data_IF_307915316934
#
_entry.id   IF_307915316934
#
_cell.length_a   1.000
_cell.length_b   1.000
_cell.length_c   1.000
_cell.angle_alpha   90.00
_cell.angle_beta   90.00
_cell.angle_gamma   90.00
#
_symmetry.space_group_name_H-M   'P 1'
#
loop_
_entity.id
_entity.type
_entity.pdbx_description
1 polymer ?
#
# COMPACT_ATOMS: atom_id res chain seq x y z
N UNK A 1 7.75 0.54 5.79
CA UNK A 1 7.27 1.59 6.08
C UNK A 1 5.45 2.14 5.58
N UNK A 2 5.20 2.89 6.56
CA UNK A 2 3.81 3.38 6.01
C UNK A 2 3.89 4.49 5.58
N UNK A 3 2.96 4.70 4.07
CA UNK A 3 2.44 6.40 3.98
C UNK A 3 1.44 6.72 4.25
N UNK A 4 1.22 7.33 4.94
CA UNK A 4 0.23 7.73 5.94
C UNK A 4 -0.15 9.45 5.36
N UNK A 5 -1.63 9.82 4.97
CA UNK A 5 -2.50 11.17 4.64
C UNK A 5 -3.02 11.27 5.93
N UNK A 6 -2.87 12.40 6.61
CA UNK A 6 -4.07 12.94 7.24
C UNK A 6 -4.55 13.96 6.67
N UNK A 7 -6.50 13.27 6.30
CA UNK A 7 -7.55 14.01 6.18
C UNK A 7 -7.67 15.33 7.21
N UNK A 8 -8.23 16.03 6.10
CA UNK A 8 -8.94 17.74 6.87
C UNK A 8 -9.62 17.34 8.41
N UNK A 9 -10.55 16.43 8.36
CA UNK A 9 -11.10 15.64 9.58
C UNK A 9 -9.93 15.07 10.47
N UNK A 10 -8.63 14.95 10.25
CA UNK A 10 -7.53 14.11 11.28
C UNK A 10 -7.93 12.96 11.31
N UNK A 11 -8.30 12.30 10.38
CA UNK A 11 -8.22 11.07 10.07
C UNK A 11 -7.04 10.70 9.23
N UNK A 12 -6.44 9.41 9.70
CA UNK A 12 -5.27 9.29 9.24
C UNK A 12 -5.23 7.80 7.99
N UNK A 13 -5.13 8.14 7.36
CA UNK A 13 -5.67 6.61 6.03
C UNK A 13 -4.24 6.80 5.30
N UNK A 14 -3.94 5.46 5.92
CA UNK A 14 -2.88 4.82 4.93
C UNK A 14 -2.84 4.39 3.25
N UNK A 15 -2.41 4.69 2.74
CA UNK A 15 -2.15 5.40 1.16
C UNK A 15 -1.23 4.03 0.87
N UNK A 16 -0.19 3.20 1.84
CA UNK A 16 0.61 2.69 0.86
C UNK A 16 1.12 1.58 1.99
N UNK A 17 2.00 0.64 2.29
CA UNK A 17 2.98 -0.07 3.17
C UNK A 17 3.99 -0.08 1.93
N UNK A 18 5.13 0.08 2.05
CA UNK A 18 6.41 -0.43 1.45
C UNK A 18 7.15 -1.60 2.44
N UNK A 19 7.54 -2.23 1.66
CA UNK A 19 7.98 -3.60 1.78
C UNK A 19 9.98 -3.05 1.53
N UNK A 20 10.68 -4.56 2.42
CA UNK A 20 12.07 -4.15 1.56
C UNK A 20 12.30 -3.93 0.52
N UNK A 21 12.66 -3.49 -0.27
CA UNK A 21 13.18 -3.56 -1.70
C UNK A 21 12.48 -2.75 -2.18
N UNK A 22 10.98 -1.75 -1.78
CA UNK A 22 9.98 -1.42 -2.98
C UNK A 22 10.65 0.27 -2.46
N UNK A 23 10.16 1.09 -3.57
CA UNK A 23 10.84 2.75 -3.42
C UNK A 23 9.86 3.18 -2.77
N UNK A 24 10.19 4.31 -1.96
CA UNK A 24 9.42 4.92 -1.00
C UNK A 24 8.91 6.45 -1.57
N UNK A 25 7.71 6.87 -1.49
CA UNK A 25 7.72 8.31 -1.78
C UNK A 25 7.39 8.53 -3.58
N UNK A 26 7.35 7.54 -4.39
CA UNK A 26 7.17 7.47 -5.81
C UNK A 26 6.23 8.69 -6.61
N UNK A 27 5.09 8.49 -5.57
CA UNK A 27 4.33 9.76 -6.46
C UNK A 27 4.39 11.19 -5.68
N UNK A 28 5.68 11.02 -4.98
CA UNK A 28 6.06 12.37 -4.43
C UNK A 28 7.35 12.65 -5.68
N UNK A 29 7.34 12.06 -6.71
CA UNK A 29 8.75 12.02 -7.39
C UNK A 29 9.18 13.60 -8.09
N UNK A 30 7.96 13.76 -8.50
CA UNK A 30 7.94 15.02 -9.64
C UNK A 30 7.00 15.91 -8.66
N UNK A 31 6.67 15.48 -7.40
CA UNK A 31 5.72 17.07 -6.31
C UNK A 31 6.51 17.54 -6.45
N UNK A 32 6.61 19.05 -5.83
CA UNK A 32 7.02 20.24 -5.41
C UNK A 32 6.94 20.18 -3.62
N UNK A 33 6.16 19.05 -3.21
CA UNK A 33 5.91 19.02 -2.23
C UNK A 33 4.93 17.85 -1.58
N UNK A 34 5.41 17.54 -0.66
CA UNK A 34 5.27 15.52 -0.16
C UNK A 34 3.53 15.77 0.62
N UNK A 35 3.16 14.71 -0.19
CA UNK A 35 1.40 14.95 0.28
C UNK A 35 0.89 13.83 1.10
N UNK A 36 1.91 13.17 1.39
CA UNK A 36 2.05 11.74 2.40
C UNK A 36 3.39 12.22 3.50
N UNK A 37 2.71 11.45 4.32
CA UNK A 37 4.23 10.98 5.75
C UNK A 37 4.50 9.83 5.36
N UNK A 38 6.11 9.64 5.85
CA UNK A 38 6.22 8.23 5.81
C UNK A 38 6.59 7.69 6.97
N UNK A 39 6.15 6.75 7.75
CA UNK A 39 6.49 6.40 9.20
C UNK A 39 6.89 4.91 9.08
N UNK A 40 8.44 5.35 9.68
CA UNK A 40 8.81 3.22 10.45
C UNK A 40 7.99 3.04 11.31
N UNK A 41 7.34 1.84 11.20
CA UNK A 41 6.63 0.78 11.78
C UNK A 41 7.75 -0.03 12.77
N UNK A 42 9.04 0.08 11.76
CA UNK A 42 9.77 -0.83 13.21
C UNK A 42 10.97 -0.53 12.72
N UNK A 43 12.14 -0.61 13.04
CA UNK A 43 13.66 -0.46 12.46
C UNK A 43 13.73 -0.55 11.17
N UNK A 44 14.43 0.68 10.76
CA UNK A 44 14.05 0.54 8.75
C UNK A 44 15.49 1.02 8.76
N UNK A 45 16.17 0.66 7.51
CA UNK A 45 16.86 1.42 7.17
C UNK A 45 16.72 1.70 5.44
N UNK A 46 16.79 2.90 5.01
CA UNK A 46 16.31 3.40 3.42
C UNK A 46 17.61 3.82 3.38
N UNK A 47 17.43 3.89 1.67
CA UNK A 47 18.54 4.91 1.22
C UNK A 47 17.77 5.47 0.06
N UNK A 48 18.31 7.04 0.50
CA UNK A 48 18.09 8.26 0.06
C UNK A 48 18.68 8.87 -1.20
N UNK A 49 17.42 9.51 -2.37
CA UNK A 49 18.46 9.40 -3.47
C UNK A 49 17.77 10.71 -3.67
N UNK A 50 18.28 11.96 -3.90
CA UNK A 50 18.15 13.21 -4.54
C UNK A 50 17.08 13.29 -5.67
N UNK A 51 16.00 13.39 -5.33
CA UNK A 51 14.87 13.75 -6.80
C UNK A 51 15.74 14.15 -7.77
N UNK A 52 16.46 15.57 -7.75
CA UNK A 52 17.31 15.85 -9.39
C UNK A 52 18.32 15.16 -10.11
N UNK A 53 18.77 14.54 -9.46
CA UNK A 53 19.89 13.51 -9.43
C UNK A 53 19.24 12.01 -10.05
N UNK A 54 17.90 11.52 -9.58
CA UNK A 54 16.92 10.46 -9.73
C UNK A 54 16.49 11.06 -11.65
N UNK A 55 15.84 11.65 -11.78
CA UNK A 55 15.20 12.91 -12.74
C UNK A 55 15.91 12.86 -13.94
N UNK A 56 17.32 13.19 -13.52
CA UNK A 56 18.35 13.47 -14.68
C UNK A 56 18.94 11.64 -15.15
N UNK A 57 18.92 11.07 -14.41
CA UNK A 57 19.05 9.35 -14.52
C UNK A 57 18.22 8.86 -15.36
N UNK A 58 16.84 9.55 -15.00
CA UNK A 58 15.65 8.70 -15.91
C UNK A 58 15.47 9.42 -17.11
N UNK A 59 15.63 10.42 -17.35
CA UNK A 59 15.65 11.17 -18.75
C UNK A 59 16.89 10.69 -19.44
N UNK A 60 18.25 10.15 -18.90
CA UNK A 60 19.22 9.88 -19.70
C UNK A 60 19.19 8.35 -20.05
N UNK A 61 18.79 7.42 -19.23
CA UNK A 61 18.59 5.84 -19.28
C UNK A 61 17.04 5.39 -19.60
N UNK A 62 17.06 4.80 -21.18
CA UNK A 62 15.41 4.26 -21.51
C UNK A 62 15.15 3.01 -20.73
N UNK A 63 16.33 2.49 -19.98
CA UNK A 63 15.73 1.22 -19.29
C UNK A 63 15.15 1.28 -18.14
N UNK A 64 16.11 2.12 -17.30
CA UNK A 64 15.23 2.83 -16.30
C UNK A 64 14.17 3.78 -15.89
N UNK A 65 13.71 3.93 -17.23
CA UNK A 65 12.59 5.25 -17.54
C UNK A 65 11.57 4.12 -18.15
N UNK A 66 11.70 3.00 -18.62
CA UNK A 66 10.75 1.44 -18.95
C UNK A 66 10.34 0.98 -17.54
N UNK A 67 11.14 0.63 -16.87
CA UNK A 67 11.22 -0.35 -15.39
C UNK A 67 10.39 0.96 -14.38
N UNK A 68 10.76 2.07 -14.37
CA UNK A 68 9.98 3.20 -13.00
C UNK A 68 8.45 3.51 -14.36
N UNK A 69 8.33 3.62 -15.11
CA UNK A 69 7.29 4.12 -15.90
C UNK A 69 6.45 2.17 -15.44
N UNK A 70 6.58 1.36 -15.55
CA UNK A 70 6.04 -0.11 -15.34
C UNK A 70 5.66 0.00 -13.52
N UNK A 71 6.42 0.11 -12.73
CA UNK A 71 6.39 0.49 -11.52
C UNK A 71 5.20 1.20 -11.54
N UNK A 72 5.52 2.45 -12.01
CA UNK A 72 4.07 3.57 -11.34
C UNK A 72 3.19 2.98 -12.31
N UNK A 73 2.58 2.54 -13.43
CA UNK A 73 1.63 1.69 -14.07
C UNK A 73 0.86 0.59 -12.43
N UNK A 74 2.16 -0.11 -11.88
CA UNK A 74 1.53 -1.00 -10.97
C UNK A 74 1.19 -0.31 -9.80
N UNK A 75 1.60 0.63 -9.13
CA UNK A 75 0.90 1.70 -8.46
C UNK A 75 -0.33 1.72 -8.31
N UNK A 76 -0.41 2.26 -9.60
CA UNK A 76 -1.94 3.12 -9.97
C UNK A 76 -2.82 1.77 -9.66
N UNK A 77 -2.41 0.58 -10.11
CA UNK A 77 -3.57 -0.78 -10.43
C UNK A 77 -3.62 -0.83 -9.03
N UNK A 78 -2.76 -1.15 -8.29
CA UNK A 78 -2.77 -1.15 -6.59
C UNK A 78 -3.73 -0.17 -6.12
N UNK A 79 -4.00 1.05 -5.97
CA UNK A 79 -4.50 2.39 -5.94
C UNK A 79 -5.75 1.91 -6.24
N UNK A 80 -5.98 1.99 -7.53
CA UNK A 80 -7.30 1.74 -7.90
C UNK A 80 -8.43 0.65 -7.31
N UNK A 81 -7.35 -0.82 -7.33
CA UNK A 81 -8.10 -1.67 -7.05
C UNK A 81 -8.44 -1.72 -5.48
N UNK A 82 -7.30 -0.98 -4.44
CA UNK A 82 -7.76 -0.20 -2.93
C UNK A 82 -9.19 0.76 -3.40
N UNK A 83 -9.22 1.25 -3.44
CA UNK A 83 -10.41 2.25 -3.62
C UNK A 83 -11.48 1.37 -3.92
N UNK A 84 -11.72 0.62 -5.15
CA UNK A 84 -12.72 -0.36 -5.35
C UNK A 84 -13.30 -0.79 -3.79
N UNK A 85 -12.05 -1.35 -3.20
CA UNK A 85 -11.91 -2.69 -2.04
C UNK A 85 -13.03 -1.78 -1.53
N UNK A 86 -12.60 -0.59 -0.43
CA UNK A 86 -12.84 0.42 0.02
C UNK A 86 -14.44 0.77 0.14
N UNK A 87 -15.15 0.83 -1.11
CA UNK A 87 -16.38 1.09 -1.91
C UNK A 87 -17.62 -0.18 -1.04
N UNK A 88 -16.45 -1.52 -0.73
CA UNK A 88 -17.58 -2.54 -0.39
C UNK A 88 -17.79 -2.01 0.54
N UNK A 89 -18.98 -2.93 1.36
CA UNK A 89 -19.72 -2.21 2.79
C UNK A 89 -19.12 -3.61 3.64
N UNK A 90 -19.54 -4.61 3.59
CA UNK A 90 -18.97 -5.78 4.67
C UNK A 90 -17.27 -6.74 4.49
N UNK A 91 -16.65 -6.84 5.88
CA UNK A 91 -15.46 -7.38 6.10
C UNK A 91 -15.05 -8.42 4.80
N UNK A 92 -16.23 -9.37 4.75
CA UNK A 92 -16.34 -10.41 3.97
C UNK A 92 -16.11 -10.07 2.20
N UNK A 93 -16.70 -9.17 1.62
CA UNK A 93 -16.61 -8.68 0.41
C UNK A 93 -15.11 -7.86 0.03
N UNK A 94 -14.78 -7.00 0.89
CA UNK A 94 -13.61 -6.50 0.71
C UNK A 94 -12.10 -7.46 0.95
N UNK A 95 -12.38 -8.47 2.07
CA UNK A 95 -11.46 -9.73 2.01
C UNK A 95 -11.33 -10.74 0.49
N UNK A 96 -12.79 -10.77 0.28
CA UNK A 96 -12.76 -11.33 -1.15
C UNK A 96 -12.02 -10.70 -2.34
N UNK A 97 -12.03 -9.60 -2.17
CA UNK A 97 -11.62 -8.69 -3.34
C UNK A 97 -10.35 -8.73 -3.32
N UNK A 98 -9.86 -8.31 -2.22
CA UNK A 98 -8.39 -8.49 -1.65
C UNK A 98 -7.90 -9.98 -1.96
N UNK A 99 -8.27 -10.90 -1.83
CA UNK A 99 -7.66 -12.39 -2.05
C UNK A 99 -7.71 -12.34 -3.64
N UNK A 100 -8.87 -12.01 -3.97
CA UNK A 100 -8.76 -12.04 -6.11
C UNK A 100 -7.74 -11.70 -6.57
N UNK A 101 -6.93 -10.86 -6.36
CA UNK A 101 -5.44 -10.49 -6.90
C UNK A 101 -4.15 -11.01 -6.78
N UNK A 102 -4.88 -12.61 -6.16
CA UNK A 102 -3.95 -13.87 -6.01
C UNK A 102 -2.75 -13.36 -4.86
N UNK A 103 -3.66 -12.74 -3.85
CA UNK A 103 -2.37 -12.19 -2.41
C UNK A 103 -3.31 -13.13 -1.81
N UNK A 104 -2.15 -13.81 -0.98
CA UNK A 104 -2.43 -14.89 0.16
C UNK A 104 -1.98 -14.16 1.54
N UNK A 105 -3.28 -14.33 2.49
CA UNK A 105 -2.97 -14.10 3.30
C UNK A 105 -1.56 -14.07 4.29
N UNK A 106 -0.57 -13.38 4.77
CA UNK A 106 0.33 -13.43 5.70
C UNK A 106 0.57 -14.31 6.96
N UNK A 107 1.11 -14.19 7.43
CA UNK A 107 1.63 -14.82 8.72
C UNK A 107 0.33 -14.54 10.02
N UNK A 108 -0.20 -14.88 10.89
CA UNK A 108 -1.13 -14.32 11.71
C UNK A 108 -0.77 -13.04 11.85
N UNK A 109 0.43 -12.82 12.11
CA UNK A 109 1.52 -11.54 13.11
C UNK A 109 1.32 -10.74 11.97
N UNK A 110 0.88 -10.76 10.60
CA UNK A 110 0.88 -9.34 10.07
C UNK A 110 -0.55 -9.43 9.54
N UNK A 111 -1.80 -9.66 9.73
CA UNK A 111 -2.91 -9.71 9.68
C UNK A 111 -3.31 -8.63 9.88
N UNK A 112 -3.00 -7.45 10.85
CA UNK A 112 -3.31 -6.22 11.07
C UNK A 112 -2.94 -5.46 9.67
N UNK A 113 -2.28 -5.51 9.27
CA UNK A 113 -1.26 -5.25 8.19
C UNK A 113 -2.56 -5.23 6.67
N UNK A 114 -3.52 -6.33 6.83
CA UNK A 114 -3.91 -6.83 5.77
C UNK A 114 -5.64 -6.03 6.51
N UNK A 115 -5.56 -5.55 7.60
CA UNK A 115 -6.96 -5.01 7.68
C UNK A 115 -6.66 -3.35 7.51
N UNK A 116 -5.90 -2.65 7.85
CA UNK A 116 -5.28 -1.38 7.08
C UNK A 116 -5.42 -1.25 6.12
N UNK A 117 -4.92 -2.45 5.20
CA UNK A 117 -5.26 -2.12 3.86
C UNK A 117 -6.87 -2.10 3.29
N UNK A 118 -7.40 -2.80 3.57
CA UNK A 118 -8.56 -2.90 3.06
C UNK A 118 -9.70 -1.88 4.08
N UNK A 119 -9.07 -1.25 5.01
CA UNK A 119 -9.67 -0.42 5.86
C UNK A 119 -10.74 -1.08 7.04
N UNK A 120 -10.85 -2.09 7.51
CA UNK A 120 -11.89 -2.72 8.32
C UNK A 120 -10.45 -2.82 9.74
N UNK A 121 -11.17 -2.92 10.73
CA UNK A 121 -10.34 -3.00 12.38
C UNK A 121 -9.97 -4.47 12.32
N UNK A 122 -8.71 -4.45 13.12
CA UNK A 122 -8.27 -6.07 13.24
C UNK A 122 -8.81 -7.11 14.02
N UNK A 123 -9.93 -6.51 14.70
CA UNK A 123 -11.16 -7.46 15.21
C UNK A 123 -11.96 -7.72 14.59
N UNK A 124 -12.22 -6.63 13.85
CA UNK A 124 -13.33 -7.10 12.64
C UNK A 124 -12.97 -7.79 11.15
N UNK A 125 -11.33 -8.11 10.99
CA UNK A 125 -10.86 -9.47 10.45
C UNK A 125 -10.38 -10.23 10.96
N UNK A 126 -10.24 -10.12 11.95
CA UNK A 126 -9.97 -11.37 13.04
C UNK A 126 -11.84 -12.47 13.24
N UNK A 127 -12.66 -11.37 13.58
CA UNK A 127 -13.79 -12.33 13.48
C UNK A 127 -14.16 -12.69 12.26
N UNK A 128 -14.08 -11.98 10.68
CA UNK A 128 -14.35 -12.67 9.61
C UNK A 128 -13.39 -14.08 9.56
N UNK A 129 -12.17 -14.29 9.37
CA UNK A 129 -11.12 -14.96 9.43
C UNK A 129 -11.71 -16.28 10.15
N UNK A 130 -12.01 -16.02 11.55
CA UNK A 130 -12.54 -17.31 12.48
C UNK A 130 -13.82 -17.49 12.00
N UNK A 131 -15.04 -17.23 11.13
CA UNK A 131 -16.28 -17.77 10.87
C UNK A 131 -15.43 -18.23 9.68
N UNK A 132 -15.14 -17.66 8.66
CA UNK A 132 -14.11 -18.78 7.47
C UNK A 132 -14.15 -20.32 8.14
N UNK A 133 -13.24 -20.23 9.09
CA UNK A 133 -12.63 -21.66 9.65
C UNK A 133 -13.40 -22.31 10.23
N UNK A 134 -15.24 -21.96 10.45
CA UNK A 134 -16.10 -22.62 11.39
C UNK A 134 -16.62 -23.24 10.30
N UNK A 135 -16.72 -22.45 9.42
CA UNK A 135 -17.68 -22.60 8.13
C UNK A 135 -16.86 -22.50 6.55
N UNK A 136 -16.03 -23.45 6.82
CA UNK A 136 -15.23 -23.31 4.73
C UNK A 136 -16.07 -23.26 3.61
N UNK A 137 -15.80 -22.41 2.68
CA UNK A 137 -17.09 -22.47 1.22
C UNK A 137 -16.70 -23.82 0.84
#
# INVERSE_FOLDING_TARGET
MDLTRLTDGGVSVMQQRARPGQVLAEASAYSARYHCDARAVTATVVRAVPVARFLERLAADRLLAEVWAAHLARAVQAARMRAEILTLRTVAERLDAWLREGRALPAKGAWQDVAAEIGVSREALYRELSRRRREPP
#
